data_IF_274375103967
#
_entry.id   IF_274375103967
#
_cell.length_a   1.000
_cell.length_b   1.000
_cell.length_c   1.000
_cell.angle_alpha   90.00
_cell.angle_beta   90.00
_cell.angle_gamma   90.00
#
_symmetry.space_group_name_H-M   'P 1'
#
loop_
_entity.id
_entity.type
_entity.pdbx_description
1 polymer ?
#
# COMPACT_ATOMS: atom_id res chain seq x y z
N UNK A 1 11.00 -20.60 -13.14
CA UNK A 1 9.75 -20.07 -12.61
C UNK A 1 10.45 -18.91 -12.40
N UNK A 2 9.95 -17.80 -13.03
CA UNK A 2 10.56 -16.12 -12.18
C UNK A 2 9.70 -15.24 -11.36
N UNK A 3 8.20 -15.75 -11.66
CA UNK A 3 7.28 -14.76 -10.73
C UNK A 3 5.80 -15.29 -10.33
N UNK A 4 5.47 -15.71 -9.64
CA UNK A 4 3.99 -15.67 -9.11
C UNK A 4 3.19 -14.22 -8.89
N UNK A 5 2.30 -14.22 -9.56
CA UNK A 5 1.28 -13.58 -9.85
C UNK A 5 -0.12 -13.81 -8.74
N UNK A 6 -0.32 -13.42 -7.86
CA UNK A 6 -1.47 -13.56 -6.54
C UNK A 6 -2.71 -12.99 -6.85
N UNK A 7 -3.43 -13.26 -7.22
CA UNK A 7 -4.86 -12.78 -7.37
C UNK A 7 -6.01 -13.61 -6.13
N UNK A 8 -6.23 -12.13 -5.50
CA UNK A 8 -7.61 -12.52 -3.99
C UNK A 8 -8.60 -11.92 -5.27
N UNK A 9 -9.40 -13.30 -5.13
CA UNK A 9 -11.06 -12.65 -5.62
C UNK A 9 -12.19 -13.31 -4.82
N UNK A 10 -13.07 -12.02 -5.09
CA UNK A 10 -14.27 -12.09 -3.69
C UNK A 10 -15.00 -11.23 -4.43
N UNK A 11 -16.40 -11.76 -4.91
CA UNK A 11 -16.92 -10.83 -5.82
C UNK A 11 -16.66 -10.08 -6.58
N UNK A 12 -15.92 -10.54 -7.41
CA UNK A 12 -15.44 -9.07 -8.70
C UNK A 12 -16.00 -9.99 -10.37
N UNK A 13 -17.19 -11.01 -10.28
CA UNK A 13 -17.14 -11.53 -11.28
C UNK A 13 -17.10 -10.60 -12.66
N UNK A 14 -17.47 -9.21 -12.52
CA UNK A 14 -17.66 -8.31 -13.48
C UNK A 14 -16.45 -7.69 -14.40
N UNK A 15 -15.59 -7.81 -13.35
CA UNK A 15 -14.14 -7.45 -13.80
C UNK A 15 -13.15 -8.15 -14.19
N UNK A 16 -13.21 -9.65 -12.63
CA UNK A 16 -12.11 -10.62 -13.09
C UNK A 16 -11.69 -11.14 -14.30
N UNK A 17 -12.44 -11.30 -15.71
CA UNK A 17 -12.18 -11.35 -16.86
C UNK A 17 -11.19 -10.45 -17.23
N UNK A 18 -11.38 -8.84 -17.35
CA UNK A 18 -10.81 -8.03 -17.66
C UNK A 18 -9.20 -7.98 -17.33
N UNK A 19 -9.20 -8.40 -15.52
CA UNK A 19 -8.02 -8.29 -14.96
C UNK A 19 -7.14 -9.73 -15.47
N UNK A 20 -7.22 -10.98 -15.19
CA UNK A 20 -7.02 -11.85 -15.70
C UNK A 20 -6.57 -12.13 -18.06
N UNK A 21 -7.50 -11.36 -18.64
CA UNK A 21 -7.18 -11.19 -19.65
C UNK A 21 -5.46 -10.21 -19.74
N UNK A 22 -5.51 -8.96 -19.07
CA UNK A 22 -4.58 -7.96 -18.88
C UNK A 22 -3.10 -8.68 -18.90
N UNK A 23 -3.40 -9.67 -17.81
CA UNK A 23 -2.18 -10.82 -17.86
C UNK A 23 -1.69 -11.72 -18.22
N UNK A 24 -2.64 -12.61 -18.93
CA UNK A 24 -2.00 -13.64 -20.22
C UNK A 24 -2.09 -12.97 -21.31
N UNK A 25 -2.05 -11.91 -22.00
CA UNK A 25 -2.00 -11.05 -22.88
C UNK A 25 -0.32 -10.51 -22.89
N UNK A 26 0.12 -10.33 -22.08
CA UNK A 26 1.45 -10.06 -21.68
C UNK A 26 2.30 -10.91 -22.50
N UNK A 27 3.44 -10.41 -22.94
CA UNK A 27 4.40 -11.31 -24.22
C UNK A 27 5.82 -12.41 -22.77
N UNK A 28 5.69 -11.56 -21.92
CA UNK A 28 6.55 -12.75 -21.07
C UNK A 28 5.39 -13.72 -20.11
N UNK A 29 6.32 -14.82 -20.40
CA UNK A 29 5.71 -15.86 -20.51
C UNK A 29 6.17 -17.22 -19.07
N UNK A 30 7.22 -16.68 -18.20
CA UNK A 30 7.92 -17.20 -16.82
C UNK A 30 7.40 -16.87 -15.52
N UNK A 31 5.82 -17.46 -15.92
CA UNK A 31 5.27 -16.79 -14.50
C UNK A 31 3.88 -18.17 -14.03
N UNK A 32 3.45 -18.25 -12.93
CA UNK A 32 2.15 -18.46 -12.80
C UNK A 32 1.53 -17.20 -12.26
N UNK A 33 0.17 -17.44 -12.56
CA UNK A 33 -1.47 -17.22 -12.01
C UNK A 33 -1.77 -17.98 -10.54
N UNK A 34 -1.57 -17.37 -9.66
CA UNK A 34 -2.80 -18.01 -8.35
C UNK A 34 -3.77 -17.16 -7.86
N UNK A 35 -4.95 -17.41 -8.28
CA UNK A 35 -6.58 -17.21 -8.22
C UNK A 35 -6.65 -17.83 -6.55
N UNK A 36 -6.56 -16.93 -5.82
CA UNK A 36 -7.65 -17.28 -5.02
C UNK A 36 -8.73 -16.78 -4.36
N UNK A 37 -9.94 -17.62 -4.41
CA UNK A 37 -11.10 -17.29 -4.74
C UNK A 37 -11.79 -17.40 -3.21
N UNK A 38 -11.81 -16.38 -2.45
CA UNK A 38 -12.12 -16.08 -1.10
C UNK A 38 -13.81 -16.44 -0.32
N UNK A 39 -14.17 -17.45 -1.02
CA UNK A 39 -15.00 -18.34 -0.75
C UNK A 39 -16.30 -17.11 -1.63
N UNK A 40 -16.24 -16.92 -2.81
CA UNK A 40 -17.24 -16.09 -3.31
C UNK A 40 -18.37 -16.50 -3.73
N UNK A 41 -19.77 -16.33 -3.78
CA UNK A 41 -21.23 -16.49 -3.85
C UNK A 41 -21.94 -16.23 -5.42
N UNK A 42 -20.56 -15.58 -6.27
CA UNK A 42 -21.12 -14.93 -7.42
C UNK A 42 -20.33 -15.59 -8.53
N UNK A 43 -20.57 -15.38 -9.66
CA UNK A 43 -19.39 -16.35 -10.63
C UNK A 43 -18.55 -16.66 -10.75
N UNK A 44 -17.46 -15.83 -9.62
CA UNK A 44 -16.37 -15.74 -9.60
C UNK A 44 -15.64 -17.12 -9.29
N UNK A 45 -16.05 -18.33 -8.62
CA UNK A 45 -15.34 -19.83 -9.25
C UNK A 45 -15.35 -20.43 -9.97
N UNK A 46 -16.28 -19.97 -11.08
CA UNK A 46 -16.59 -20.98 -12.35
C UNK A 46 -15.70 -20.31 -13.65
N UNK A 47 -15.92 -18.99 -13.39
CA UNK A 47 -14.59 -17.99 -14.06
C UNK A 47 -13.56 -18.36 -14.04
N UNK A 48 -13.09 -18.27 -12.68
CA UNK A 48 -11.63 -18.80 -12.18
C UNK A 48 -11.41 -20.34 -12.87
N UNK A 49 -12.10 -21.38 -12.55
CA UNK A 49 -12.28 -22.94 -13.25
C UNK A 49 -11.94 -22.46 -14.64
N UNK A 50 -13.04 -21.92 -15.15
CA UNK A 50 -12.63 -21.92 -16.65
C UNK A 50 -11.34 -21.41 -17.33
N UNK A 51 -10.84 -20.72 -16.86
CA UNK A 51 -9.20 -19.79 -16.84
C UNK A 51 -8.35 -20.98 -16.75
N UNK A 52 -8.19 -21.85 -15.44
CA UNK A 52 -7.15 -22.72 -14.95
C UNK A 52 -7.59 -24.13 -15.92
N UNK A 53 -8.95 -24.10 -16.80
CA UNK A 53 -8.79 -25.36 -17.95
C UNK A 53 -8.11 -24.91 -19.15
N UNK A 54 -8.04 -23.10 -19.19
CA UNK A 54 -7.85 -23.33 -20.30
C UNK A 54 -5.89 -22.76 -20.81
N UNK A 55 -5.95 -22.70 -19.70
CA UNK A 55 -4.04 -21.89 -19.20
C UNK A 55 -3.52 -22.65 -18.09
N UNK A 56 -2.36 -23.30 -18.62
CA UNK A 56 -1.75 -24.36 -17.42
C UNK A 56 -0.87 -23.46 -16.57
N UNK A 57 -0.54 -22.21 -16.86
CA UNK A 57 -0.21 -21.25 -15.61
C UNK A 57 -1.13 -20.62 -14.77
N UNK A 58 -2.32 -20.90 -15.02
CA UNK A 58 -3.57 -20.64 -13.95
C UNK A 58 -3.70 -21.67 -12.85
N UNK A 59 -3.67 -21.54 -11.78
CA UNK A 59 -4.09 -22.29 -10.46
C UNK A 59 -5.47 -21.34 -9.61
N UNK A 60 -6.20 -22.16 -8.87
CA UNK A 60 -7.52 -21.78 -8.40
C UNK A 60 -7.05 -22.48 -7.04
N UNK A 61 -7.11 -21.56 -6.19
CA UNK A 61 -7.80 -22.13 -5.01
C UNK A 61 -9.04 -21.55 -4.31
N UNK A 62 -9.89 -22.49 -3.79
CA UNK A 62 -11.00 -22.08 -3.70
C UNK A 62 -11.21 -22.24 -1.73
N UNK A 63 -11.70 -21.58 -0.88
CA UNK A 63 -11.53 -21.31 0.18
C UNK A 63 -12.54 -20.60 0.81
N UNK A 64 -12.98 -21.07 1.93
CA UNK A 64 -14.10 -20.01 2.90
C UNK A 64 -13.23 -18.79 3.35
N UNK A 65 -14.32 -18.06 3.16
CA UNK A 65 -14.08 -16.16 3.48
C UNK A 65 -13.21 -16.29 4.36
N UNK A 66 -12.02 -15.59 4.46
CA UNK A 66 -11.06 -15.15 5.80
C UNK A 66 -10.57 -13.99 5.15
N UNK A 67 -11.10 -13.32 4.46
CA UNK A 67 -10.63 -11.47 3.94
C UNK A 67 -9.10 -11.70 2.99
N UNK A 68 -9.37 -10.04 2.55
CA UNK A 68 -7.84 -10.39 1.67
C UNK A 68 -6.78 -10.66 2.48
N UNK A 69 -6.43 -10.08 3.45
CA UNK A 69 -5.16 -10.99 3.93
C UNK A 69 -4.50 -12.23 3.97
N UNK A 70 -5.88 -12.96 3.92
CA UNK A 70 -5.66 -14.63 4.55
C UNK A 70 -5.96 -14.86 3.01
N UNK A 71 -6.78 -14.48 1.76
CA UNK A 71 -6.25 -14.42 0.34
C UNK A 71 -4.78 -14.42 -0.07
N UNK A 72 -4.59 -13.04 0.06
CA UNK A 72 -3.09 -13.15 -0.25
C UNK A 72 -2.01 -13.74 0.61
N UNK A 73 -2.27 -14.20 1.84
CA UNK A 73 -1.25 -15.17 2.56
C UNK A 73 -1.43 -16.50 1.88
N UNK A 74 -2.23 -16.73 1.56
CA UNK A 74 -2.76 -18.63 1.07
C UNK A 74 -1.75 -18.07 -0.46
N UNK A 75 -2.37 -17.28 -1.13
CA UNK A 75 -1.61 -17.64 -2.43
C UNK A 75 0.16 -17.25 -2.13
N UNK A 76 0.91 -16.77 -1.20
CA UNK A 76 1.97 -16.59 -0.77
C UNK A 76 2.53 -18.41 -0.67
N UNK A 77 1.60 -18.61 -0.05
CA UNK A 77 2.27 -20.37 0.54
C UNK A 77 2.37 -21.28 -0.42
N UNK A 78 1.47 -20.86 -1.38
CA UNK A 78 1.47 -21.72 -2.91
C UNK A 78 2.32 -21.33 -3.94
N UNK A 79 3.09 -20.10 -3.92
CA UNK A 79 3.99 -19.14 -4.65
C UNK A 79 5.59 -20.03 -5.37
N UNK A 80 5.73 -20.59 -6.11
CA UNK A 80 7.28 -21.26 -6.74
C UNK A 80 7.84 -19.89 -7.07
N UNK A 81 7.43 -18.81 -7.54
CA UNK A 81 8.14 -17.99 -8.44
C UNK A 81 9.48 -17.43 -7.44
N UNK A 82 10.68 -17.16 -7.85
CA UNK A 82 11.54 -16.63 -7.56
C UNK A 82 10.66 -15.18 -6.52
N UNK A 83 10.16 -14.70 -7.38
CA UNK A 83 9.54 -13.21 -7.22
C UNK A 83 7.97 -13.59 -7.04
N UNK A 84 7.77 -12.50 -6.33
CA UNK A 84 5.63 -12.61 -6.27
C UNK A 84 5.29 -10.98 -6.50
N UNK A 85 4.28 -11.41 -7.26
CA UNK A 85 3.78 -9.61 -7.44
C UNK A 85 1.50 -9.61 -7.17
N UNK A 86 1.09 -8.81 -6.94
CA UNK A 86 -0.23 -8.89 -6.35
C UNK A 86 -0.97 -8.37 -7.12
N UNK A 87 -1.82 -8.55 -7.70
CA UNK A 87 -2.73 -7.78 -8.77
C UNK A 87 -4.52 -8.27 -8.26
N UNK A 88 -5.21 -7.16 -7.45
CA UNK A 88 -6.35 -6.96 -7.44
C UNK A 88 -7.31 -7.28 -8.65
N UNK A 89 -8.55 -8.78 -8.49
CA UNK A 89 -9.17 -8.48 -9.72
C UNK A 89 -10.40 -8.04 -9.72
N UNK A 90 -10.13 -6.40 -9.89
CA UNK A 90 -10.68 -5.51 -9.91
C UNK A 90 -10.19 -4.74 -11.13
N UNK A 91 -8.60 -4.80 -10.70
CA UNK A 91 -7.68 -4.08 -11.99
C UNK A 91 -6.82 -4.80 -12.95
N UNK A 92 -6.26 -3.68 -13.80
CA UNK A 92 -5.72 -4.38 -14.68
C UNK A 92 -4.20 -3.98 -14.81
N UNK A 93 -3.38 -4.23 -15.95
CA UNK A 93 -2.04 -4.17 -16.19
C UNK A 93 -1.81 -3.59 -17.47
N UNK A 94 -1.30 -2.70 -17.73
CA UNK A 94 -0.50 -1.90 -18.85
C UNK A 94 0.17 -3.71 -19.86
N UNK A 95 -0.12 -2.93 -21.41
CA UNK A 95 0.59 -4.05 -22.27
C UNK A 95 2.33 -4.00 -22.25
N UNK A 96 2.97 -5.10 -22.62
CA UNK A 96 4.03 -5.11 -21.86
C UNK A 96 4.97 -5.00 -20.37
N UNK A 97 3.87 -4.17 -19.81
CA UNK A 97 4.07 -4.18 -18.35
C UNK A 97 5.38 -5.30 -17.47
N UNK A 98 5.08 -6.72 -17.60
CA UNK A 98 5.65 -7.80 -16.91
C UNK A 98 6.90 -8.27 -17.45
N UNK A 99 7.06 -7.69 -18.66
CA UNK A 99 8.60 -8.12 -19.66
C UNK A 99 9.25 -6.65 -18.70
N UNK A 100 8.86 -5.20 -19.47
CA UNK A 100 9.45 -4.71 -19.11
C UNK A 100 10.23 -4.14 -16.88
N UNK A 101 9.37 -4.90 -16.36
CA UNK A 101 9.53 -4.82 -14.86
C UNK A 101 10.26 -6.25 -14.31
N UNK A 102 9.85 -7.05 -15.02
CA UNK A 102 11.08 -8.22 -15.24
C UNK A 102 12.32 -7.99 -15.89
N UNK A 103 12.65 -7.51 -17.06
CA UNK A 103 13.85 -6.89 -17.44
C UNK A 103 14.56 -6.21 -16.70
N UNK A 104 14.26 -5.08 -16.11
CA UNK A 104 14.86 -4.73 -14.61
C UNK A 104 15.16 -5.23 -13.47
N UNK A 105 14.74 -6.32 -13.35
CA UNK A 105 15.06 -7.22 -12.09
C UNK A 105 16.45 -7.97 -12.99
N UNK A 106 16.26 -8.30 -14.13
CA UNK A 106 17.33 -9.08 -14.66
C UNK A 106 18.33 -8.14 -14.67
N UNK A 107 18.15 -7.24 -14.80
CA UNK A 107 19.32 -6.51 -14.93
C UNK A 107 19.89 -5.63 -13.42
N UNK A 108 19.32 -5.89 -12.65
CA UNK A 108 19.55 -5.43 -11.44
C UNK A 108 19.39 -6.96 -10.50
N UNK A 109 19.96 -7.97 -10.26
CA UNK A 109 19.88 -8.78 -10.13
C UNK A 109 19.66 -9.09 -8.61
N UNK A 110 20.76 -7.64 -7.65
CA UNK A 110 20.39 -8.02 -6.16
C UNK A 110 18.90 -7.60 -5.94
N UNK A 111 18.17 -6.54 -6.67
CA UNK A 111 16.69 -5.52 -6.17
C UNK A 111 16.22 -7.40 -5.43
N UNK A 112 15.33 -6.66 -4.26
CA UNK A 112 14.58 -7.38 -3.23
C UNK A 112 13.45 -7.27 -3.64
N UNK A 113 13.06 -5.65 -3.78
CA UNK A 113 11.56 -4.64 -3.73
C UNK A 113 12.05 -3.96 -5.16
N UNK A 114 11.11 -4.17 -6.11
CA UNK A 114 10.38 -3.21 -7.50
C UNK A 114 9.53 -2.95 -7.60
N UNK A 115 9.01 -1.47 -6.81
CA UNK A 115 8.01 -0.51 -7.20
C UNK A 115 8.07 0.11 -8.90
N UNK A 116 6.22 0.29 -9.13
CA UNK A 116 6.80 0.55 -10.85
C UNK A 116 5.39 1.44 -10.82
N UNK A 117 5.00 2.07 -11.86
CA UNK A 117 3.99 3.22 -12.07
C UNK A 117 2.95 2.70 -11.78
N UNK A 118 2.15 3.59 -11.65
CA UNK A 118 0.34 3.30 -11.32
C UNK A 118 -0.04 4.24 -11.87
N UNK A 119 -0.95 4.17 -13.10
CA UNK A 119 -2.39 4.59 -13.47
C UNK A 119 -4.08 4.88 -12.45
N UNK A 120 -3.78 5.67 -11.82
CA UNK A 120 -5.11 5.93 -10.65
C UNK A 120 -6.26 6.42 -11.14
N UNK A 121 -7.30 5.89 -11.53
CA UNK A 121 -8.38 6.36 -12.27
C UNK A 121 -9.46 6.41 -10.59
N UNK A 122 -9.50 7.91 -10.43
CA UNK A 122 -10.09 8.25 -8.78
C UNK A 122 -11.68 8.49 -9.34
N UNK A 123 -12.32 7.90 -8.73
CA UNK A 123 -14.03 8.47 -8.86
C UNK A 123 -15.03 8.14 -10.04
N UNK A 124 -16.29 8.45 -10.37
CA UNK A 124 -16.62 8.49 -11.13
C UNK A 124 -16.43 9.60 -12.76
N UNK A 125 -15.76 10.23 -12.54
CA UNK A 125 -15.27 10.95 -13.66
C UNK A 125 -13.91 10.28 -14.64
N UNK A 126 -13.16 10.96 -15.46
CA UNK A 126 -12.42 11.06 -16.37
C UNK A 126 -10.76 11.47 -15.80
N UNK A 127 -10.66 11.30 -14.57
CA UNK A 127 -9.83 11.94 -13.70
C UNK A 127 -8.64 10.60 -13.37
N UNK A 128 -7.44 11.19 -14.14
CA UNK A 128 -6.31 9.61 -14.26
C UNK A 128 -5.49 10.61 -13.61
N UNK A 129 -4.72 10.07 -12.64
CA UNK A 129 -3.24 10.35 -11.92
C UNK A 129 -2.33 9.27 -12.10
N UNK A 130 -1.24 9.97 -12.88
CA UNK A 130 0.07 8.76 -12.82
C UNK A 130 0.87 9.23 -12.09
N UNK A 131 0.86 8.14 -10.88
CA UNK A 131 1.99 7.81 -10.04
C UNK A 131 3.30 7.82 -10.44
N UNK A 132 4.07 7.76 -10.73
CA UNK A 132 5.33 7.94 -11.48
C UNK A 132 6.71 8.17 -10.52
N UNK A 133 7.78 7.03 -11.09
CA UNK A 133 8.71 6.95 -10.03
C UNK A 133 9.65 7.43 -11.13
N UNK A 134 11.20 7.78 -10.26
CA UNK A 134 12.15 7.51 -10.71
C UNK A 134 12.99 6.45 -10.77
N UNK A 135 14.56 5.96 -11.62
CA UNK A 135 15.54 5.02 -11.95
C UNK A 135 15.91 5.06 -10.31
N UNK A 136 15.64 4.41 -9.04
CA UNK A 136 16.67 4.60 -8.10
C UNK A 136 16.65 3.61 -7.32
N UNK A 137 17.60 3.72 -6.82
CA UNK A 137 17.81 2.20 -5.76
C UNK A 137 18.15 3.24 -4.34
N UNK A 138 17.44 2.48 -3.05
CA UNK A 138 17.56 3.48 -2.17
C UNK A 138 18.05 2.44 -1.04
N UNK A 139 19.11 2.72 -0.28
CA UNK A 139 19.86 2.15 0.49
C UNK A 139 19.49 2.09 1.93
N UNK A 140 18.31 2.29 2.27
CA UNK A 140 17.60 2.01 3.37
C UNK A 140 16.31 2.77 3.24
N UNK A 141 15.44 1.89 3.91
CA UNK A 141 13.95 1.68 4.09
C UNK A 141 13.58 3.85 4.49
N UNK A 142 14.21 4.40 5.48
CA UNK A 142 13.86 5.86 5.44
C UNK A 142 13.70 6.97 4.35
N UNK A 143 14.82 6.47 3.66
CA UNK A 143 14.89 7.52 2.41
C UNK A 143 14.23 7.01 1.33
N UNK A 144 13.43 5.26 1.00
CA UNK A 144 12.60 5.42 0.38
C UNK A 144 11.15 5.80 0.81
N UNK A 145 10.84 5.47 2.13
CA UNK A 145 9.64 5.80 2.51
C UNK A 145 9.54 7.30 3.14
N UNK A 146 10.19 8.13 2.73
CA UNK A 146 10.27 9.69 3.09
C UNK A 146 10.54 10.59 1.23
N UNK A 147 11.10 9.70 0.83
CA UNK A 147 11.75 10.97 -0.30
C UNK A 147 10.55 10.33 -1.40
N UNK A 148 10.16 8.97 -1.69
CA UNK A 148 9.26 8.34 -2.30
C UNK A 148 8.13 8.67 -1.85
N UNK A 149 7.49 9.16 -0.75
CA UNK A 149 6.47 9.81 -0.03
C UNK A 149 5.40 8.15 0.11
N UNK A 150 5.89 7.27 0.30
CA UNK A 150 5.51 5.59 0.29
C UNK A 150 4.63 5.48 1.32
N UNK A 151 4.25 6.41 2.44
CA UNK A 151 3.41 6.59 3.20
C UNK A 151 1.83 6.78 2.42
N UNK A 152 1.93 7.49 1.40
CA UNK A 152 0.18 7.99 0.13
C UNK A 152 0.20 6.38 -0.64
N UNK A 153 0.82 5.88 -0.86
CA UNK A 153 0.76 4.69 -1.80
C UNK A 153 1.53 3.20 -1.06
N UNK A 154 1.15 3.15 -0.02
CA UNK A 154 1.41 1.66 0.86
C UNK A 154 0.97 0.60 -0.14
N UNK A 155 0.60 0.47 -1.66
CA UNK A 155 0.16 -0.11 -2.02
C UNK A 155 0.87 -1.81 -2.59
N UNK A 156 0.14 -3.09 -2.01
CA UNK A 156 0.90 -3.83 -2.05
C UNK A 156 1.07 -4.69 -3.51
N UNK A 157 0.26 -4.13 -5.10
CA UNK A 157 0.09 -4.53 -5.58
C UNK A 157 0.89 -3.60 -6.90
N UNK A 158 1.28 -2.55 -6.75
CA UNK A 158 2.53 -2.26 -7.26
C UNK A 158 4.08 -2.53 -7.61
N UNK A 159 4.21 -3.18 -6.81
CA UNK A 159 5.66 -4.26 -6.45
C UNK A 159 5.58 -5.19 -6.91
N UNK A 160 7.25 -5.79 -7.15
CA UNK A 160 7.60 -7.09 -6.79
C UNK A 160 8.23 -7.22 -5.86
N UNK A 161 8.50 -8.26 -5.61
CA UNK A 161 9.00 -8.81 -3.95
C UNK A 161 9.76 -9.80 -4.62
N UNK A 162 11.05 -9.96 -3.95
CA UNK A 162 11.18 -11.35 -3.89
C UNK A 162 11.03 -12.17 -2.68
N UNK A 163 10.33 -13.33 -2.96
CA UNK A 163 9.55 -14.40 -2.71
C UNK A 163 10.24 -14.68 -1.08
N UNK A 164 11.60 -14.89 -0.79
CA UNK A 164 11.96 -15.07 0.28
C UNK A 164 12.12 -13.73 1.88
N UNK A 165 11.13 -12.55 1.51
CA UNK A 165 10.95 -11.56 2.19
C UNK A 165 9.53 -11.93 2.99
N UNK A 166 8.83 -12.80 1.94
CA UNK A 166 7.56 -13.74 3.12
C UNK A 166 7.82 -15.03 3.71
N UNK A 167 9.02 -15.40 4.08
CA UNK A 167 9.27 -16.35 4.68
C UNK A 167 8.62 -16.61 5.97
N UNK A 168 8.57 -15.07 6.46
CA UNK A 168 8.49 -14.93 7.68
C UNK A 168 7.38 -13.91 8.01
N UNK A 169 7.16 -12.93 7.14
CA UNK A 169 6.22 -11.74 7.22
C UNK A 169 4.78 -12.06 6.08
N UNK A 170 3.67 -11.75 6.88
CA UNK A 170 2.13 -12.13 6.52
C UNK A 170 1.36 -11.25 6.49
N UNK A 171 0.53 -10.75 5.99
CA UNK A 171 -0.56 -9.87 5.94
C UNK A 171 -1.81 -10.17 7.29
N UNK A 172 -1.73 -8.96 7.81
CA UNK A 172 -2.40 -9.25 9.07
C UNK A 172 -4.13 -9.99 9.25
N UNK A 173 -4.07 -10.72 9.01
CA UNK A 173 -5.81 -11.58 9.00
C UNK A 173 -6.71 -10.54 9.80
N UNK A 174 -7.82 -10.74 8.95
CA UNK A 174 -8.97 -9.49 9.67
C UNK A 174 -8.95 -8.03 9.69
N UNK A 175 -7.96 -8.03 9.34
CA UNK A 175 -7.65 -6.03 9.17
C UNK A 175 -7.69 -5.33 7.67
N UNK A 176 -8.55 -4.37 7.56
CA UNK A 176 -8.52 -3.48 6.15
C UNK A 176 -6.89 -2.82 6.09
N UNK A 177 -6.93 -2.25 5.14
CA UNK A 177 -5.62 -1.27 5.06
C UNK A 177 -4.21 -2.10 5.46
N UNK A 178 -4.16 -3.57 4.87
CA UNK A 178 -3.21 -4.52 5.70
C UNK A 178 -1.84 -4.47 4.82
N UNK A 179 -1.96 -3.55 4.04
CA UNK A 179 -1.10 -2.75 3.25
C UNK A 179 -0.04 -1.63 4.18
N UNK A 180 -0.86 -0.86 4.92
CA UNK A 180 -0.28 -0.10 5.67
C UNK A 180 0.67 -1.04 7.06
N UNK A 181 0.01 -1.82 7.14
CA UNK A 181 0.17 -2.55 7.86
C UNK A 181 1.58 -3.52 8.28
N UNK A 182 1.80 -4.27 6.37
CA UNK A 182 2.61 -5.22 6.08
C UNK A 182 4.04 -4.39 5.47
N UNK A 183 3.88 -3.95 4.65
CA UNK A 183 4.99 -3.11 3.46
C UNK A 183 6.00 -1.95 4.41
N UNK A 184 5.53 -2.04 5.75
CA UNK A 184 6.65 -1.19 7.05
C UNK A 184 7.92 -2.55 7.23
N UNK A 185 7.37 -3.95 7.55
CA UNK A 185 8.55 -4.61 7.64
C UNK A 185 9.14 -5.20 6.29
N UNK A 186 8.21 -5.24 5.56
CA UNK A 186 8.83 -5.85 3.92
C UNK A 186 10.22 -4.94 3.62
N UNK A 187 10.14 -3.46 3.90
CA UNK A 187 10.97 -2.90 3.76
C UNK A 187 11.92 -2.41 4.29
N UNK A 188 11.96 -2.89 5.10
CA UNK A 188 12.74 -2.92 6.77
C UNK A 188 12.67 -1.60 7.48
N UNK A 189 11.47 -0.66 7.94
CA UNK A 189 11.46 0.06 8.65
C UNK A 189 10.98 -0.34 9.78
N UNK A 190 10.16 -1.71 10.16
CA UNK A 190 10.12 -1.87 11.19
C UNK A 190 10.81 -3.56 11.11
N UNK A 191 11.10 -3.73 12.68
CA UNK A 191 11.32 -5.22 12.75
C UNK A 191 10.41 -6.52 12.63
N UNK A 192 10.33 -7.43 12.48
CA UNK A 192 9.60 -8.39 12.17
C UNK A 192 9.74 -9.00 13.10
N UNK A 193 9.32 -9.77 14.35
CA UNK A 193 9.21 -10.60 15.47
C UNK A 193 11.32 -10.12 16.27
N UNK A 194 11.20 -8.54 16.36
CA UNK A 194 12.77 -8.15 16.91
C UNK A 194 13.54 -8.47 15.66
N UNK A 195 13.77 -8.63 14.74
CA UNK A 195 14.30 -8.88 13.35
C UNK A 195 13.95 -7.64 12.53
N UNK A 196 15.17 -6.85 11.60
CA UNK A 196 15.01 -6.29 10.33
C UNK A 196 15.38 -7.32 9.26
N UNK A 197 14.24 -7.03 8.26
CA UNK A 197 15.06 -7.28 7.03
C UNK A 197 15.99 -6.05 6.67
N UNK A 198 16.67 -6.40 5.67
CA UNK A 198 17.36 -4.94 4.68
C UNK A 198 17.62 -5.64 3.28
N UNK A 199 16.51 -4.86 2.51
CA UNK A 199 15.95 -5.77 1.28
C UNK A 199 16.35 -4.21 0.29
N UNK A 200 17.52 -4.77 -0.82
CA UNK A 200 17.56 -3.63 -1.57
C UNK A 200 16.19 -3.26 -2.50
N UNK A 201 15.75 -2.08 -2.55
CA UNK A 201 14.65 -1.19 -3.42
C UNK A 201 14.76 -0.38 -4.29
N UNK A 202 14.02 -0.98 -5.60
CA UNK A 202 14.19 -0.04 -6.76
C UNK A 202 13.23 0.74 -7.12
N UNK A 203 12.82 2.05 -7.28
CA UNK A 203 12.01 2.38 -8.58
C UNK A 203 12.51 2.39 -9.78
N UNK A 204 10.82 2.23 -10.47
CA UNK A 204 11.18 2.68 -11.53
C UNK A 204 10.11 3.22 -12.76
N UNK A 205 10.47 3.63 -13.58
CA UNK A 205 9.45 4.44 -14.59
C UNK A 205 8.85 3.60 -16.08
N UNK A 206 9.09 1.93 -15.61
CA UNK A 206 8.54 1.41 -17.27
C UNK A 206 7.30 0.65 -16.24
N UNK A 207 6.80 -0.04 -17.32
CA UNK A 207 5.18 -0.79 -16.37
C UNK A 207 4.46 -0.08 -16.65
N UNK A 208 3.24 -0.09 -16.06
CA UNK A 208 2.00 0.92 -15.34
C UNK A 208 0.64 -0.38 -14.86
N UNK A 209 0.72 -0.14 -13.88
CA UNK A 209 -0.48 -0.98 -13.18
C UNK A 209 -2.01 0.06 -13.34
N UNK A 210 -2.77 -0.58 -13.25
CA UNK A 210 -4.20 0.26 -13.99
C UNK A 210 -5.48 0.15 -12.79
N UNK A 211 -5.03 1.32 -12.06
CA UNK A 211 -6.08 0.73 -10.85
C UNK A 211 -7.78 1.65 -11.32
N UNK A 212 -7.86 0.87 -11.15
CA UNK A 212 -9.79 1.34 -11.26
C UNK A 212 -10.85 1.70 -9.88
N UNK A 213 -10.99 2.45 -9.82
CA UNK A 213 -11.95 3.17 -8.38
C UNK A 213 -13.00 2.11 -8.29
N UNK A 214 -13.25 1.59 -7.15
CA UNK A 214 -14.50 0.54 -6.87
C UNK A 214 -15.24 1.27 -6.30
N UNK A 215 -16.54 1.82 -6.38
CA UNK A 215 -17.42 2.48 -5.09
C UNK A 215 -18.15 1.11 -3.73
N UNK A 216 -17.97 0.02 -4.45
CA UNK A 216 -18.09 -1.21 -3.30
C UNK A 216 -16.67 -1.64 -2.49
N UNK A 217 -15.45 -0.74 -2.71
CA UNK A 217 -14.34 -1.22 -2.53
C UNK A 217 -13.95 -0.93 -0.84
N UNK A 218 -13.30 -1.50 -0.37
CA UNK A 218 -12.19 -0.98 1.51
C UNK A 218 -12.58 0.38 1.53
N UNK A 219 -11.46 0.82 0.41
CA UNK A 219 -10.76 2.17 0.14
C UNK A 219 -12.61 3.24 0.15
N UNK A 220 -13.61 2.71 -0.08
CA UNK A 220 -14.46 3.54 -0.34
C UNK A 220 -15.70 3.53 0.85
N UNK A 221 -15.38 2.28 1.36
CA UNK A 221 -16.63 2.20 2.26
C UNK A 221 -16.04 1.78 3.87
N UNK A 222 -14.80 2.49 4.15
CA UNK A 222 -13.88 2.47 5.31
C UNK A 222 -14.53 2.88 6.36
N UNK A 223 -14.75 1.79 7.42
CA UNK A 223 -15.10 1.87 8.73
C UNK A 223 -14.53 2.73 10.05
N UNK A 224 -14.73 3.40 10.98
CA UNK A 224 -13.46 3.70 12.13
C UNK A 224 -12.62 2.62 12.46
N UNK A 225 -13.02 1.45 12.29
CA UNK A 225 -11.72 0.35 12.81
C UNK A 225 -11.42 0.37 11.45
N UNK A 226 -11.42 0.22 10.21
CA UNK A 226 -10.22 0.32 9.01
C UNK A 226 -9.35 1.71 9.46
N UNK A 227 -10.06 2.63 9.15
CA UNK A 227 -9.19 3.76 9.54
C UNK A 227 -8.49 4.37 10.67
N UNK A 228 -8.67 3.34 12.02
CA UNK A 228 -7.82 3.36 13.17
C UNK A 228 -6.60 2.36 12.44
N UNK A 229 -6.84 1.08 11.98
CA UNK A 229 -5.61 0.36 11.33
C UNK A 229 -4.75 0.82 10.77
N UNK A 230 -5.31 1.93 9.96
CA UNK A 230 -4.34 2.75 9.01
C UNK A 230 -3.66 3.86 9.75
N UNK A 231 -4.10 4.36 10.63
CA UNK A 231 -3.44 5.54 11.41
C UNK A 231 -2.35 4.43 12.56
N UNK A 232 -3.02 3.06 12.68
CA UNK A 232 -1.75 3.14 13.54
C UNK A 232 -0.86 2.44 12.91
N UNK A 233 -0.68 1.67 11.94
CA UNK A 233 0.24 1.29 11.27
C UNK A 233 1.02 3.03 10.82
N UNK A 234 0.57 3.78 10.17
CA UNK A 234 1.22 5.28 10.00
C UNK A 234 2.26 5.60 11.56
N UNK A 235 1.24 5.67 12.68
CA UNK A 235 1.71 5.86 13.51
C UNK A 235 3.05 4.91 14.38
N UNK A 236 3.37 3.89 14.15
CA UNK A 236 4.28 2.82 14.24
C UNK A 236 5.57 3.01 13.36
N UNK A 237 5.19 3.27 12.25
CA UNK A 237 6.15 3.75 11.06
C UNK A 237 6.83 5.15 11.45
N UNK A 238 5.95 6.22 11.69
CA UNK A 238 6.45 7.61 12.37
C UNK A 238 7.64 7.38 13.39
N UNK A 239 7.04 6.08 14.45
CA UNK A 239 7.77 5.92 15.57
C UNK A 239 9.07 5.33 15.48
N UNK A 240 9.04 4.76 14.53
CA UNK A 240 10.47 3.88 14.28
C UNK A 240 11.29 4.84 13.33
N UNK A 241 10.61 5.61 12.16
CA UNK A 241 11.44 6.60 11.45
C UNK A 241 12.23 7.36 12.99
N UNK A 242 11.09 8.69 13.83
CA UNK A 242 11.80 9.27 14.64
C UNK A 242 12.64 8.39 15.75
N UNK A 243 12.78 7.73 16.24
CA UNK A 243 13.61 6.68 16.88
C UNK A 243 14.93 6.75 16.20
N UNK A 244 15.25 6.00 14.85
CA UNK A 244 15.68 6.33 13.97
C UNK A 244 16.99 7.05 13.53
N UNK A 245 16.51 8.38 13.55
CA UNK A 245 17.16 9.70 13.17
C UNK A 245 16.82 10.27 14.37
N UNK A 246 16.11 10.24 15.33
CA UNK A 246 16.46 10.57 17.13
C UNK A 246 17.31 11.58 17.24
N UNK A 247 17.79 11.87 17.75
CA UNK A 247 19.12 13.66 18.34
C UNK A 247 19.55 13.92 16.69
N UNK A 248 20.08 13.16 16.04
CA UNK A 248 20.82 13.09 14.53
C UNK A 248 20.33 14.61 14.19
N UNK A 249 20.77 15.77 14.59
CA UNK A 249 20.16 16.96 13.83
C UNK A 249 20.28 17.41 12.48
N UNK A 250 21.36 16.54 11.31
CA UNK A 250 21.51 16.36 10.41
C UNK A 250 20.15 15.57 9.47
N UNK A 251 20.30 14.38 9.66
CA UNK A 251 18.88 13.83 9.16
C UNK A 251 17.37 14.21 9.67
N UNK A 252 17.31 15.15 10.97
CA UNK A 252 16.70 15.63 11.03
C UNK A 252 16.24 16.82 10.07
N UNK A 253 17.04 17.47 9.44
CA UNK A 253 17.23 18.71 8.99
C UNK A 253 16.73 18.41 7.61
N UNK A 254 17.89 17.08 6.98
CA UNK A 254 17.63 16.47 5.87
C UNK A 254 15.84 15.98 5.38
N UNK A 255 15.25 15.57 6.33
CA UNK A 255 13.57 14.65 6.14
C UNK A 255 12.91 15.75 6.97
N UNK A 256 13.34 17.21 6.79
CA UNK A 256 12.48 17.99 7.82
C UNK A 256 10.83 17.81 7.51
N UNK A 257 10.86 18.46 5.74
CA UNK A 257 9.40 18.58 5.11
C UNK A 257 8.71 17.22 4.90
N UNK A 258 9.53 16.17 4.59
CA UNK A 258 8.95 14.87 4.29
C UNK A 258 8.50 14.26 5.21
N UNK A 259 9.04 14.75 6.70
CA UNK A 259 8.41 14.23 7.80
C UNK A 259 7.28 14.92 8.71
N UNK A 260 7.54 16.76 8.28
CA UNK A 260 6.41 17.50 8.03
C UNK A 260 4.65 17.08 7.68
N UNK A 261 5.08 16.34 5.94
CA UNK A 261 4.30 15.98 5.07
C UNK A 261 3.41 14.78 5.88
N UNK A 262 4.37 13.76 6.00
CA UNK A 262 4.23 12.67 6.79
C UNK A 262 3.18 12.88 8.19
N UNK A 263 3.67 13.20 8.79
CA UNK A 263 2.55 13.41 10.05
C UNK A 263 1.61 14.69 9.61
N UNK A 264 1.13 14.94 8.79
CA UNK A 264 -0.16 15.85 8.12
C UNK A 264 -0.51 14.73 7.89
N UNK A 265 -0.18 13.52 7.14
CA UNK A 265 -1.39 12.35 6.57
C UNK A 265 -1.69 11.76 7.69
N UNK A 266 -1.01 11.51 9.17
CA UNK A 266 -1.32 11.12 10.04
C UNK A 266 -2.70 11.48 11.05
N UNK A 267 -2.19 13.67 10.69
CA UNK A 267 -3.01 13.55 11.50
C UNK A 267 -4.55 13.93 10.59
N UNK A 268 -4.16 13.76 9.14
CA UNK A 268 -5.83 13.57 8.74
C UNK A 268 -6.29 12.41 8.85
N UNK A 269 -5.89 11.48 9.30
CA UNK A 269 -6.61 10.30 9.23
C UNK A 269 -6.93 10.54 10.73
N UNK A 270 -6.08 11.02 11.89
CA UNK A 270 -6.71 11.39 12.68
C UNK A 270 -7.83 11.92 13.16
N UNK A 271 -8.09 13.34 12.75
CA UNK A 271 -9.19 14.29 12.24
C UNK A 271 -10.74 13.21 11.64
N UNK A 272 -10.39 12.58 10.78
CA UNK A 272 -11.14 11.54 9.96
C UNK A 272 -12.15 10.90 11.00
N UNK A 273 -10.57 10.00 11.90
CA UNK A 273 -11.80 9.50 12.85
C UNK A 273 -12.36 10.55 13.83
N UNK A 274 -12.09 11.37 14.38
CA UNK A 274 -12.67 12.16 14.99
C UNK A 274 -14.43 12.50 14.40
N UNK A 275 -13.97 12.47 13.40
CA UNK A 275 -15.34 12.95 12.36
C UNK A 275 -16.20 12.18 12.73
N UNK A 276 -15.58 10.73 12.43
CA UNK A 276 -16.48 9.37 12.52
C UNK A 276 -17.12 9.49 13.82
N UNK A 277 -16.48 9.53 14.99
CA UNK A 277 -16.90 8.55 16.49
C UNK A 277 -17.31 9.81 16.93
N UNK A 278 -16.50 11.23 17.16
CA UNK A 278 -17.14 12.36 17.57
C UNK A 278 -16.04 11.77 19.32
N UNK A 279 -15.34 11.52 19.22
CA UNK A 279 -14.53 11.17 20.18
C UNK A 279 -12.86 11.22 19.93
N UNK A 280 -12.14 12.24 20.95
CA UNK A 280 -10.69 12.99 20.55
C UNK A 280 -9.85 11.15 21.12
N UNK A 281 -8.72 11.10 20.27
CA UNK A 281 -7.94 9.80 20.81
C UNK A 281 -6.95 10.16 21.85
N UNK A 282 -6.54 9.92 22.66
CA UNK A 282 -5.50 10.02 24.17
C UNK A 282 -4.40 10.59 23.89
N UNK A 283 -3.61 11.71 23.81
CA UNK A 283 -2.05 11.63 23.41
C UNK A 283 -1.65 11.32 22.46
N UNK A 284 -2.64 11.52 21.19
CA UNK A 284 -1.84 11.00 19.85
C UNK A 284 -0.05 11.21 19.38
N UNK A 285 0.57 9.89 19.26
CA UNK A 285 1.95 9.96 19.06
C UNK A 285 2.42 11.56 18.30
N UNK A 286 1.75 11.32 17.32
CA UNK A 286 2.07 12.57 16.27
C UNK A 286 1.99 14.03 16.62
N UNK A 287 1.12 14.24 17.69
CA UNK A 287 1.11 15.74 18.42
C UNK A 287 2.52 15.96 19.00
N UNK A 288 2.69 14.94 19.81
CA UNK A 288 4.42 14.89 20.73
C UNK A 288 5.34 14.83 19.60
N UNK A 289 5.47 14.35 18.39
CA UNK A 289 6.15 14.26 17.27
C UNK A 289 6.50 15.87 16.53
N UNK A 290 4.77 16.11 16.52
CA UNK A 290 5.45 17.78 15.71
C UNK A 290 5.88 18.42 16.38
N UNK A 291 5.44 18.72 18.31
CA UNK A 291 6.13 19.40 19.15
C UNK A 291 7.36 19.44 19.07
N UNK A 292 8.00 18.19 19.14
CA UNK A 292 9.60 18.02 19.32
C UNK A 292 10.27 18.54 18.12
N UNK A 293 9.99 18.22 16.90
CA UNK A 293 10.19 18.86 15.40
C UNK A 293 9.80 20.07 15.50
N UNK A 294 9.55 20.66 15.94
CA UNK A 294 9.63 22.09 16.31
C UNK A 294 10.34 22.98 16.91
N UNK A 295 10.46 22.08 17.89
CA UNK A 295 12.00 22.62 18.80
C UNK A 295 13.38 22.55 17.73
N UNK A 296 13.51 21.55 16.62
CA UNK A 296 14.73 21.67 16.00
C UNK A 296 14.54 22.61 14.39
N UNK A 297 13.13 22.32 13.65
CA UNK A 297 13.10 22.98 12.64
C UNK A 297 11.87 23.60 12.49
N UNK A 298 11.80 24.95 11.37
CA UNK A 298 10.60 25.33 11.37
C UNK A 298 9.76 24.85 10.44
N UNK A 299 8.20 24.61 11.33
CA UNK A 299 7.33 23.85 10.57
C UNK A 299 6.75 24.54 9.88
N UNK A 300 6.49 24.22 8.60
CA UNK A 300 6.29 25.06 7.31
C UNK A 300 5.24 24.55 6.78
N UNK A 301 4.60 23.35 7.09
CA UNK A 301 2.95 22.54 6.53
C UNK A 301 2.30 23.72 6.98
N UNK A 302 1.11 24.16 6.57
CA UNK A 302 0.69 25.11 7.14
C UNK A 302 -0.75 24.12 8.29
N UNK A 303 -1.27 22.96 8.19
CA UNK A 303 -2.22 22.09 9.38
C UNK A 303 -1.30 22.20 10.27
N UNK A 304 0.44 21.65 10.09
CA UNK A 304 0.81 21.46 11.16
C UNK A 304 0.93 22.91 12.22
N UNK A 305 1.14 23.90 11.36
CA UNK A 305 1.22 25.26 12.07
C UNK A 305 -0.09 25.27 13.10
N UNK A 306 -0.97 25.38 12.05
CA UNK A 306 -2.56 25.63 12.83
C UNK A 306 -2.95 24.68 14.09
N UNK A 307 -2.40 23.90 13.60
CA UNK A 307 -2.38 22.20 15.21
C UNK A 307 -1.56 23.24 16.40
N UNK A 308 -0.20 23.57 15.76
CA UNK A 308 0.36 24.24 17.10
C UNK A 308 -0.02 25.88 17.53
N UNK A 309 -0.95 26.43 17.16
CA UNK A 309 -1.41 27.82 17.26
C UNK A 309 -3.35 27.37 18.10
N UNK A 310 -3.80 26.77 17.32
CA UNK A 310 -5.25 26.37 18.15
C UNK A 310 -5.49 24.95 18.67
N UNK A 311 -4.63 23.69 18.97
CA UNK A 311 -4.68 22.50 19.65
C UNK A 311 -5.06 22.01 18.94
N UNK A 312 -5.33 20.68 19.03
CA UNK A 312 -5.64 19.47 18.68
C UNK A 312 -6.80 19.49 18.58
N UNK A 313 -8.01 19.38 20.15
CA UNK A 313 -9.15 19.57 20.20
C UNK A 313 -9.89 20.47 19.15
N UNK A 314 -9.34 22.13 19.09
CA UNK A 314 -9.82 22.82 18.49
C UNK A 314 -9.59 22.42 17.05
N UNK A 315 -8.47 21.94 16.26
CA UNK A 315 -8.58 21.47 14.94
C UNK A 315 -9.75 20.22 14.68
N UNK A 316 -9.85 19.71 15.01
CA UNK A 316 -10.96 18.48 15.22
C UNK A 316 -11.92 19.14 15.02
N UNK A 317 -12.39 19.81 15.71
CA UNK A 317 -14.02 20.50 15.59
C UNK A 317 -13.95 21.63 14.31
N UNK A 318 -12.91 22.11 14.42
CA UNK A 318 -12.92 23.18 13.17
C UNK A 318 -12.59 22.74 11.45
N UNK A 319 -11.78 21.16 11.40
CA UNK A 319 -11.97 20.08 10.15
C UNK A 319 -13.39 19.94 10.38
N UNK A 320 -13.84 19.10 11.39
CA UNK A 320 -15.82 18.50 11.19
C UNK A 320 -16.41 19.71 10.84
N UNK A 321 -16.12 21.16 11.25
CA UNK A 321 -17.25 22.36 10.60
C UNK A 321 -17.02 22.65 9.43
N UNK A 322 -15.93 22.49 8.84
CA UNK A 322 -15.70 22.58 7.13
C UNK A 322 -16.06 21.65 6.49
N UNK A 323 -15.91 20.30 6.78
CA UNK A 323 -16.50 19.54 6.35
C UNK A 323 -17.88 19.46 6.23
N UNK A 324 -18.27 19.99 7.03
CA UNK A 324 -20.12 20.37 7.14
C UNK A 324 -20.60 21.18 6.01
N UNK A 325 -19.70 22.39 6.12
CA UNK A 325 -19.93 23.36 5.02
C UNK A 325 -20.00 22.88 3.69
N UNK A 326 -18.47 21.85 3.22
CA UNK A 326 -18.45 21.20 2.06
C UNK A 326 -19.82 20.50 1.67
N UNK A 327 -19.99 19.55 2.39
CA UNK A 327 -21.33 18.67 1.68
C UNK A 327 -22.36 19.16 1.67
N UNK A 328 -22.86 20.35 2.34
CA UNK A 328 -23.93 21.60 1.93
C UNK A 328 -23.70 21.62 0.58
N UNK A 329 -22.85 21.79 -0.25
CA UNK A 329 -22.98 22.40 -1.41
C UNK A 329 -22.84 20.96 -2.63
#
# INVERSE_FOLDING_TARGET
MKLSIIIPVYHTQDTLPSCLDSILQQSFNDYEIILVDDGSTDDCPKICDAYSRQDDRVKVIHKENGGLSDARNTGILQAKGEYITFIDSDDTIAEGTLSLVIEKIITYPETDILEYPVMERLGNGPKEHLLSFKEIEYQNAIDYWLEEKVYNHTYAWNKIYKRALFEHICFPKGKNFEDVLTIPYLIGLLPYHGSFVTPNIRTTNVGCYEYRWNAKGITANATYKDLYNLYDGHTQSLQAIMNKIGSQEGLILKYSLSLQEFMTQILNVLLDLYELSGKYENNPPVIHHVEKLGKSVKIKVFKLRLLNIIGYHNLCRLNKLVHRLYRRK
#
